data_IF_199306950470
#
_entry.id   IF_199306950470
#
_cell.length_a   1.000
_cell.length_b   1.000
_cell.length_c   1.000
_cell.angle_alpha   90.00
_cell.angle_beta   90.00
_cell.angle_gamma   90.00
#
_symmetry.space_group_name_H-M   'P 1'
#
loop_
_entity.id
_entity.type
_entity.pdbx_description
1 polymer ?
#
# COMPACT_ATOMS: atom_id res chain seq x y z
N UNK A 1 -13.25 16.45 -2.09
CA UNK A 1 -13.28 15.00 -1.10
C UNK A 1 -12.49 14.29 -0.52
N UNK A 2 -11.77 14.67 -0.23
CA UNK A 2 -10.72 13.47 0.53
C UNK A 2 -9.92 13.69 1.84
N UNK A 3 -10.81 14.41 2.46
CA UNK A 3 -10.74 14.72 3.71
C UNK A 3 -11.37 13.57 4.77
N UNK A 4 -12.15 12.76 4.50
CA UNK A 4 -12.67 11.68 5.12
C UNK A 4 -12.02 10.77 5.11
N UNK A 5 -11.49 10.09 5.91
CA UNK A 5 -10.56 8.91 6.47
C UNK A 5 -11.47 7.92 6.46
N UNK A 6 -12.21 7.70 5.58
CA UNK A 6 -13.16 6.51 5.19
C UNK A 6 -12.47 5.27 4.90
N UNK A 7 -11.85 5.69 3.81
CA UNK A 7 -10.39 4.13 3.68
C UNK A 7 -9.61 4.25 4.57
N UNK A 8 -8.91 4.37 5.73
CA UNK A 8 -8.19 4.58 6.38
C UNK A 8 -9.36 3.92 7.62
N UNK A 9 -10.50 3.67 8.34
CA UNK A 9 -11.51 2.84 8.99
C UNK A 9 -11.63 1.70 8.58
N UNK A 10 -12.10 2.40 7.11
CA UNK A 10 -12.13 0.57 6.50
C UNK A 10 -10.94 0.02 6.26
N UNK A 11 -10.20 0.13 5.89
CA UNK A 11 -8.61 -0.84 6.30
C UNK A 11 -8.83 -1.12 7.30
N UNK A 12 -8.27 -0.52 8.34
CA UNK A 12 -8.72 -1.09 10.23
C UNK A 12 -9.53 -1.56 10.46
N UNK A 13 -11.03 -1.87 10.20
CA UNK A 13 -11.42 -2.51 10.69
C UNK A 13 -11.59 -4.04 9.54
N UNK A 14 -10.73 -3.97 8.28
CA UNK A 14 -10.35 -5.24 7.62
C UNK A 14 -9.73 -6.08 8.27
N UNK A 15 -7.88 -5.35 8.84
CA UNK A 15 -7.02 -6.17 9.32
C UNK A 15 -7.50 -6.30 10.67
N UNK A 16 -8.66 -5.42 11.88
CA UNK A 16 -8.97 -5.93 12.58
C UNK A 16 -9.71 -7.56 12.31
N UNK A 17 -10.70 -7.92 11.36
CA UNK A 17 -11.60 -8.80 11.21
C UNK A 17 -10.21 -9.64 10.49
N UNK A 18 -9.56 -9.67 9.72
CA UNK A 18 -8.69 -10.51 9.06
C UNK A 18 -7.43 -10.53 10.61
N UNK A 19 -7.24 -10.29 11.18
CA UNK A 19 -6.32 -10.26 12.90
C UNK A 19 -7.36 -11.35 13.72
N UNK A 20 -8.67 -11.15 13.64
CA UNK A 20 -9.49 -11.69 14.66
C UNK A 20 -9.87 -13.34 13.85
N UNK A 21 -9.55 -13.52 12.40
CA UNK A 21 -9.85 -14.61 11.62
C UNK A 21 -8.56 -15.31 11.91
N UNK A 22 -7.03 -14.79 11.85
CA UNK A 22 -6.06 -15.69 12.13
C UNK A 22 -5.82 -15.29 13.33
N UNK A 23 -6.27 -15.28 14.36
CA UNK A 23 -6.15 -15.21 16.15
C UNK A 23 -7.21 -16.79 16.13
N UNK A 24 -7.98 -16.60 15.79
CA UNK A 24 -9.15 -17.69 15.73
C UNK A 24 -8.82 -18.94 15.05
N UNK A 25 -7.85 -18.98 14.25
CA UNK A 25 -7.53 -20.42 13.63
C UNK A 25 -6.23 -20.70 14.40
N UNK A 26 -5.74 -19.55 15.13
CA UNK A 26 -4.64 -19.78 15.90
C UNK A 26 -5.56 -20.68 17.56
N UNK A 27 -5.92 -20.23 17.70
CA UNK A 27 -6.77 -20.29 18.89
C UNK A 27 -7.30 -21.88 18.82
N UNK A 28 -7.63 -22.41 17.79
CA UNK A 28 -8.64 -23.68 17.36
C UNK A 28 -7.21 -24.73 17.00
N UNK A 29 -6.39 -24.39 16.46
CA UNK A 29 -5.26 -25.04 15.90
C UNK A 29 -4.21 -25.33 17.36
N UNK A 30 -4.00 -24.36 17.89
CA UNK A 30 -2.92 -24.11 19.13
C UNK A 30 -1.30 -23.89 18.32
N UNK A 31 -1.80 -23.96 16.81
CA UNK A 31 -0.36 -23.57 15.78
C UNK A 31 -0.44 -22.25 15.00
N UNK A 32 0.67 -22.09 15.31
CA UNK A 32 0.81 -20.58 14.30
C UNK A 32 0.82 -21.39 13.15
N UNK A 33 -0.24 -20.14 11.99
CA UNK A 33 -0.37 -21.18 10.64
C UNK A 33 0.71 -20.71 9.74
N UNK A 34 1.40 -22.34 9.27
CA UNK A 34 2.65 -21.90 8.55
C UNK A 34 2.40 -21.21 7.00
N UNK A 35 3.23 -20.71 6.54
CA UNK A 35 3.37 -20.07 5.69
C UNK A 35 3.18 -21.14 4.46
N UNK A 36 3.43 -22.50 3.95
CA UNK A 36 3.19 -23.19 2.91
C UNK A 36 1.45 -23.89 3.55
N UNK A 37 1.08 -23.54 4.70
CA UNK A 37 0.39 -24.39 5.17
C UNK A 37 -1.04 -23.70 4.21
N UNK A 38 -2.25 -24.15 3.74
CA UNK A 38 -3.79 -23.92 3.74
C UNK A 38 -3.95 -22.82 3.78
N UNK A 39 -3.95 -22.46 4.77
CA UNK A 39 -4.56 -20.83 5.00
C UNK A 39 -3.23 -19.57 5.22
N UNK A 40 -2.27 -19.98 5.40
CA UNK A 40 -1.03 -19.53 5.22
C UNK A 40 -0.84 -19.14 3.87
N UNK A 41 -1.35 -19.93 2.63
CA UNK A 41 -0.57 -20.24 1.51
C UNK A 41 -2.14 -19.17 0.88
N UNK A 42 -3.43 -18.89 1.42
CA UNK A 42 -4.62 -18.25 1.10
C UNK A 42 -4.21 -16.83 1.43
N UNK A 43 -3.69 -16.72 2.83
CA UNK A 43 -3.36 -15.33 2.98
C UNK A 43 -2.47 -14.51 2.52
N UNK A 44 -1.10 -15.38 2.14
CA UNK A 44 -0.40 -15.03 1.27
C UNK A 44 -0.84 -14.31 -0.42
N UNK A 45 -1.70 -15.14 -0.95
CA UNK A 45 -1.74 -15.18 -2.48
C UNK A 45 -2.93 -13.64 -2.32
N UNK A 46 -3.63 -13.84 -1.76
CA UNK A 46 -5.19 -12.60 -1.28
C UNK A 46 -3.50 -11.55 -1.24
N UNK A 47 -2.97 -11.11 -0.39
CA UNK A 47 -2.42 -10.42 0.26
C UNK A 47 -1.45 -9.88 -1.03
N UNK A 48 -1.18 -10.70 -1.65
CA UNK A 48 -0.07 -10.52 -2.88
C UNK A 48 -0.96 -9.69 -4.16
N UNK A 49 -2.01 -10.16 -4.18
CA UNK A 49 -3.02 -9.86 -4.97
C UNK A 49 -3.24 -8.47 -4.32
N UNK A 50 -3.30 -7.83 -3.60
CA UNK A 50 -4.18 -6.42 -3.20
C UNK A 50 -2.97 -5.93 -3.66
N UNK A 51 -1.84 -6.63 -3.35
CA UNK A 51 -0.55 -5.64 -3.02
C UNK A 51 -0.54 -5.40 -4.86
N UNK A 52 -0.29 -5.91 -5.80
CA UNK A 52 -0.73 -6.11 -7.26
C UNK A 52 -1.64 -4.73 -7.55
N UNK A 53 -2.97 -5.33 -6.94
CA UNK A 53 -4.51 -3.97 -7.39
C UNK A 53 -3.97 -2.95 -7.14
N UNK A 54 -2.89 -2.32 -6.10
CA UNK A 54 -2.66 -1.09 -5.26
C UNK A 54 -1.45 -0.60 -6.39
N UNK A 55 -0.27 -1.69 -6.86
CA UNK A 55 0.38 -0.73 -7.77
C UNK A 55 -0.36 -0.67 -9.14
N UNK A 56 -0.90 -1.53 -10.00
CA UNK A 56 -1.48 -1.53 -11.27
C UNK A 56 -2.71 -0.54 -11.65
N UNK A 57 -3.91 -0.75 -10.70
CA UNK A 57 -5.16 -0.30 -10.94
C UNK A 57 -5.17 1.34 -10.80
N UNK A 58 -4.33 1.54 -9.90
CA UNK A 58 -4.43 3.03 -10.18
C UNK A 58 -3.49 3.67 -10.89
N UNK A 59 -2.42 3.03 -11.28
CA UNK A 59 -1.43 3.59 -12.55
C UNK A 59 -1.93 3.82 -13.67
N UNK A 60 -2.62 2.40 -14.25
CA UNK A 60 -3.86 1.99 -15.48
C UNK A 60 -4.82 3.32 -15.08
N UNK A 61 -5.45 3.43 -14.11
CA UNK A 61 -6.40 4.58 -14.31
C UNK A 61 -6.07 5.49 -14.68
N UNK A 62 -4.82 6.25 -13.87
CA UNK A 62 -4.21 7.58 -13.85
C UNK A 62 -3.79 7.65 -15.60
N UNK A 63 -3.12 6.73 -16.15
CA UNK A 63 -2.28 7.07 -17.77
C UNK A 63 -3.63 6.97 -18.91
N UNK A 64 -4.69 5.97 -18.67
CA UNK A 64 -5.85 5.69 -19.33
C UNK A 64 -6.87 6.62 -19.04
N UNK A 65 -6.62 7.56 -20.68
CA UNK A 65 -7.57 8.68 -21.14
C UNK A 65 -9.06 8.33 -21.32
N UNK A 66 -9.08 7.27 -21.59
CA UNK A 66 -10.61 6.45 -22.14
C UNK A 66 -11.27 6.04 -21.10
N UNK A 67 -10.91 5.75 -19.95
CA UNK A 67 -11.26 5.01 -18.51
C UNK A 67 -12.48 5.70 -18.16
N UNK A 68 -13.64 6.13 -18.34
CA UNK A 68 -14.45 6.61 -17.79
C UNK A 68 -14.96 5.56 -16.19
N UNK A 69 -14.20 4.55 -16.03
CA UNK A 69 -14.73 4.11 -14.45
C UNK A 69 -14.45 5.04 -13.15
N UNK A 70 -15.29 5.29 -12.67
CA UNK A 70 -15.12 6.15 -11.74
C UNK A 70 -14.27 7.41 -10.94
N UNK A 71 -14.41 8.20 -9.84
CA UNK A 71 -13.77 9.77 -10.03
C UNK A 71 -12.50 9.15 -9.15
N UNK A 72 -11.20 9.69 -9.87
CA UNK A 72 -9.99 9.76 -9.43
C UNK A 72 -9.49 9.79 -8.02
N UNK A 73 -10.65 10.32 -7.15
CA UNK A 73 -10.87 10.21 -5.68
C UNK A 73 -11.06 8.64 -5.58
N UNK A 74 -11.34 8.01 -6.05
CA UNK A 74 -12.43 6.78 -5.42
C UNK A 74 -11.49 5.62 -5.52
N UNK A 75 -10.55 5.76 -6.61
CA UNK A 75 -9.02 5.18 -6.95
C UNK A 75 -7.97 5.39 -6.22
N UNK A 76 -7.91 6.48 -5.55
CA UNK A 76 -6.65 6.72 -4.36
C UNK A 76 -7.63 6.49 -3.24
N UNK A 77 -8.36 6.06 -2.66
CA UNK A 77 -9.09 5.33 -2.15
C UNK A 77 -8.88 3.95 -2.09
N UNK A 78 -8.83 3.61 -2.85
CA UNK A 78 -9.17 2.17 -3.21
C UNK A 78 -7.55 1.78 -3.06
N UNK A 79 -6.58 2.33 -3.81
CA UNK A 79 -5.23 2.20 -3.95
C UNK A 79 -4.63 2.34 -2.45
N UNK A 80 -5.63 2.88 -1.21
CA UNK A 80 -4.66 3.26 0.28
C UNK A 80 -5.40 2.06 1.01
N UNK A 81 -6.40 1.80 0.75
CA UNK A 81 -7.22 0.25 0.95
C UNK A 81 -6.29 -0.66 0.73
N UNK A 82 -6.50 -0.74 -0.43
CA UNK A 82 -5.30 -2.00 -0.48
C UNK A 82 -4.18 -2.37 -0.84
N UNK A 83 -3.11 -0.83 -0.79
CA UNK A 83 -2.39 -0.89 -0.08
C UNK A 83 -1.98 -0.60 1.08
N UNK A 84 -2.79 -0.84 2.61
CA UNK A 84 -2.33 -1.39 3.57
C UNK A 84 -2.84 -2.85 4.01
N UNK A 85 -4.09 -3.31 3.12
CA UNK A 85 -4.83 -4.42 3.94
C UNK A 85 -4.08 -5.42 3.43
N UNK A 86 -3.52 -5.70 1.38
CA UNK A 86 -2.56 -6.64 1.46
C UNK A 86 -1.01 -7.04 1.79
N UNK A 87 -0.36 -5.98 2.61
CA UNK A 87 0.49 -5.84 3.39
C UNK A 87 0.57 -6.53 4.40
N UNK A 88 -0.52 -6.26 5.12
CA UNK A 88 -0.97 -6.75 6.40
C UNK A 88 -1.47 -8.39 6.52
N UNK A 89 -2.20 -9.39 5.00
CA UNK A 89 -2.01 -10.52 4.90
C UNK A 89 -0.73 -10.99 4.61
N UNK A 90 0.39 -10.60 3.75
CA UNK A 90 1.66 -10.54 3.39
C UNK A 90 2.71 -10.57 5.16
N UNK A 91 2.26 -9.85 5.97
CA UNK A 91 2.80 -9.88 7.06
C UNK A 91 2.82 -11.23 8.29
N UNK A 92 1.26 -11.35 7.77
CA UNK A 92 0.49 -12.82 8.11
C UNK A 92 1.29 -13.68 7.80
N UNK A 93 1.05 -14.08 6.52
CA UNK A 93 2.12 -14.84 5.91
C UNK A 93 3.00 -15.86 6.51
N UNK A 94 4.07 -14.51 6.63
CA UNK A 94 5.81 -14.93 7.21
C UNK A 94 5.91 -16.27 8.54
N UNK A 95 4.27 -16.43 9.33
CA UNK A 95 4.33 -16.93 10.17
C UNK A 95 5.06 -16.63 11.23
N UNK A 96 5.84 -15.28 11.30
CA UNK A 96 6.69 -14.46 12.46
C UNK A 96 8.11 -14.78 12.37
N UNK A 97 7.86 -15.68 11.11
CA UNK A 97 9.72 -15.53 10.45
C UNK A 97 10.16 -14.69 9.21
N UNK A 98 10.97 -14.37 10.24
CA UNK A 98 11.95 -12.97 9.11
C UNK A 98 13.35 -13.33 8.59
N UNK A 99 13.14 -14.23 8.09
CA UNK A 99 14.83 -14.94 7.06
C UNK A 99 14.51 -14.93 5.53
N UNK A 100 16.40 -14.56 5.11
CA UNK A 100 16.29 -14.74 3.75
C UNK A 100 15.78 -13.65 2.89
N UNK A 101 15.46 -13.75 2.03
CA UNK A 101 14.73 -13.00 0.88
C UNK A 101 13.59 -12.93 1.45
N UNK A 102 12.53 -13.64 2.09
CA UNK A 102 11.30 -13.32 2.31
C UNK A 102 11.57 -12.06 3.22
N UNK A 103 12.38 -12.00 4.19
CA UNK A 103 12.18 -11.20 5.23
C UNK A 103 13.33 -9.70 5.03
N UNK A 104 13.57 -10.08 3.56
CA UNK A 104 13.97 -8.58 3.24
C UNK A 104 12.75 -7.98 2.14
N UNK A 105 11.93 -8.88 1.66
CA UNK A 105 10.68 -8.98 0.24
C UNK A 105 9.54 -8.15 1.94
N UNK A 106 9.67 -8.70 3.12
CA UNK A 106 9.00 -7.79 4.14
C UNK A 106 8.89 -6.30 4.66
N UNK A 107 10.52 -6.34 4.35
CA UNK A 107 10.98 -5.00 5.16
C UNK A 107 10.81 -3.79 4.01
N UNK A 108 10.88 -4.57 2.49
CA UNK A 108 10.45 -3.49 1.73
C UNK A 108 9.21 -3.22 1.79
N UNK A 109 8.40 -3.90 2.31
CA UNK A 109 6.87 -3.85 2.61
C UNK A 109 6.55 -2.55 3.17
N UNK A 110 7.23 -2.86 4.31
CA UNK A 110 7.20 -1.81 5.76
C UNK A 110 7.48 -0.65 5.13
N UNK A 111 8.69 -0.68 4.16
CA UNK A 111 9.47 0.58 3.87
C UNK A 111 8.24 1.15 2.77
N UNK A 112 7.55 0.57 1.85
CA UNK A 112 6.80 1.16 0.94
C UNK A 112 5.25 2.08 2.10
N UNK A 113 4.80 0.89 2.67
CA UNK A 113 3.60 1.23 3.71
C UNK A 113 3.71 2.34 4.23
N UNK A 114 5.20 2.84 4.65
CA UNK A 114 5.22 3.88 5.92
C UNK A 114 5.72 5.06 4.77
N UNK A 115 6.51 4.29 3.37
CA UNK A 115 6.22 6.13 2.54
C UNK A 115 4.69 6.17 1.89
N UNK A 116 4.04 5.19 2.40
CA UNK A 116 2.16 5.91 1.41
C UNK A 116 1.92 6.63 2.46
N UNK A 117 2.22 6.49 3.73
CA UNK A 117 1.90 7.45 4.79
C UNK A 117 2.05 9.09 4.49
N UNK A 118 3.35 9.17 4.62
CA UNK A 118 4.11 10.23 4.01
C UNK A 118 3.81 10.82 3.07
N UNK A 119 3.25 9.89 1.69
CA UNK A 119 2.98 10.74 0.65
C UNK A 119 1.33 11.10 0.83
N UNK A 120 0.46 10.79 1.74
CA UNK A 120 -0.54 10.75 2.25
C UNK A 120 -0.91 12.32 3.19
N UNK A 121 0.37 12.02 4.18
CA UNK A 121 0.30 12.98 4.57
C UNK A 121 0.79 14.37 3.72
N UNK A 122 1.74 14.51 3.13
CA UNK A 122 2.04 15.58 2.02
C UNK A 122 0.52 15.79 1.55
N UNK A 123 0.03 15.15 0.59
CA UNK A 123 -0.86 15.28 -0.50
C UNK A 123 -2.54 15.95 0.60
N UNK A 124 -2.66 15.58 1.70
CA UNK A 124 -3.66 16.01 2.40
C UNK A 124 -3.74 17.54 2.92
N UNK A 125 -1.88 17.85 2.64
CA UNK A 125 -1.40 19.15 3.33
C UNK A 125 -1.27 20.34 2.25
N UNK A 126 -1.77 19.77 1.08
CA UNK A 126 -1.77 20.86 -0.05
C UNK A 126 -2.92 21.38 0.10
N UNK A 127 -3.05 23.04 0.14
CA UNK A 127 -4.53 23.59 -0.47
C UNK A 127 -5.16 23.41 -1.75
N UNK A 128 -6.10 23.16 -1.80
CA UNK A 128 -7.10 22.83 -3.01
C UNK A 128 -7.37 23.42 -3.52
N UNK A 129 -7.68 25.03 -3.29
CA UNK A 129 -7.86 26.15 -4.43
C UNK A 129 -7.47 27.36 -3.54
N UNK A 130 -6.68 28.14 -4.80
CA UNK A 130 -6.36 29.03 -3.94
C UNK A 130 -7.51 30.18 -4.14
N UNK A 131 -8.78 30.32 -4.04
CA UNK A 131 -10.43 31.05 -3.89
C UNK A 131 -10.27 31.53 -2.39
N UNK A 132 -9.73 32.01 -1.75
CA UNK A 132 -9.41 32.96 -0.96
C UNK A 132 -8.84 33.77 -0.46
N UNK A 133 -7.92 34.38 -2.47
CA UNK A 133 -6.83 35.48 -2.61
C UNK A 133 -7.50 36.53 -2.69
N UNK A 134 -8.17 36.81 -1.38
CA UNK A 134 -8.44 38.62 -0.96
C UNK A 134 -7.64 39.36 -1.26
N UNK A 135 -6.00 38.99 -0.56
CA UNK A 135 -5.06 40.06 -0.41
C UNK A 135 -3.86 39.24 -1.57
N UNK A 136 -4.15 40.60 -2.24
CA UNK A 136 -2.90 40.39 -3.50
C UNK A 136 -1.03 40.53 -2.87
N UNK A 137 -1.72 40.94 -1.24
CA UNK A 137 0.03 41.29 -0.96
C UNK A 137 0.72 39.60 -0.43
N UNK A 138 1.31 39.95 1.10
CA UNK A 138 2.28 39.14 1.37
C UNK A 138 1.29 37.62 1.85
N UNK A 139 0.39 37.53 1.94
CA UNK A 139 -0.55 36.43 2.11
C UNK A 139 -0.41 35.51 1.07
N UNK A 140 -1.29 35.88 0.08
CA UNK A 140 -0.95 35.54 -1.66
C UNK A 140 0.31 34.81 -1.63
N UNK A 141 1.22 35.59 -1.64
CA UNK A 141 3.04 34.83 -2.21
C UNK A 141 3.40 34.22 -0.93
N UNK A 142 3.09 33.96 0.13
CA UNK A 142 3.68 32.86 1.59
C UNK A 142 2.37 31.69 1.02
N UNK A 143 1.09 31.87 0.82
CA UNK A 143 0.29 30.42 0.20
C UNK A 143 1.03 29.71 -1.17
N UNK A 144 1.44 30.93 -1.93
CA UNK A 144 1.54 30.10 -3.17
C UNK A 144 3.44 29.55 -3.31
N UNK A 145 3.95 30.17 -2.36
CA UNK A 145 5.30 29.67 -1.89
C UNK A 145 4.87 28.24 -1.03
N UNK A 146 4.09 27.91 -0.25
CA UNK A 146 3.79 26.87 0.59
C UNK A 146 3.22 26.22 -0.58
N UNK A 147 2.40 25.86 -1.86
CA UNK A 147 2.13 25.17 -2.70
C UNK A 147 3.06 24.72 -3.22
N UNK A 148 3.86 25.66 -3.96
CA UNK A 148 5.25 25.57 -4.37
C UNK A 148 6.01 24.50 -3.75
N UNK A 149 6.41 24.23 -2.68
CA UNK A 149 7.10 23.62 -1.77
C UNK A 149 6.25 22.58 -1.95
N UNK A 150 5.22 22.59 -1.31
CA UNK A 150 4.30 20.89 -1.70
C UNK A 150 3.80 19.77 -2.66
N UNK A 151 3.91 20.84 -3.30
CA UNK A 151 4.32 20.35 -4.99
C UNK A 151 5.78 19.78 -5.45
N UNK A 152 6.66 20.29 -4.66
CA UNK A 152 8.16 19.99 -5.07
C UNK A 152 8.06 18.37 -4.06
N UNK A 153 7.95 18.95 -2.73
CA UNK A 153 7.59 17.83 -1.62
C UNK A 153 7.10 16.69 -2.69
N UNK A 154 6.01 16.63 -3.03
CA UNK A 154 5.31 15.46 -3.67
C UNK A 154 6.25 14.73 -5.24
N UNK A 155 6.59 15.86 -5.99
CA UNK A 155 7.84 15.46 -6.70
C UNK A 155 8.66 14.27 -6.07
N UNK A 156 9.27 14.89 -5.22
CA UNK A 156 10.11 13.96 -4.34
C UNK A 156 10.17 12.77 -4.16
N UNK A 157 9.09 12.61 -3.09
CA UNK A 157 7.70 11.30 -2.69
C UNK A 157 7.95 10.62 -3.95
N UNK A 158 7.47 10.81 -5.27
CA UNK A 158 7.28 10.12 -6.42
C UNK A 158 8.35 8.95 -6.40
N UNK A 159 9.43 10.17 -7.12
CA UNK A 159 10.84 9.58 -7.66
C UNK A 159 11.58 8.65 -6.05
N UNK A 160 10.84 8.51 -5.02
CA UNK A 160 11.62 7.49 -3.95
C UNK A 160 10.46 6.51 -3.82
N UNK A 161 8.99 7.13 -3.82
CA UNK A 161 8.11 5.45 -3.59
C UNK A 161 8.19 4.57 -4.76
N UNK A 162 8.33 4.74 -6.06
CA UNK A 162 7.90 4.10 -6.92
C UNK A 162 9.16 3.18 -7.37
N UNK A 163 10.52 3.54 -7.44
CA UNK A 163 11.52 2.98 -6.93
C UNK A 163 11.37 1.40 -5.95
N UNK A 164 11.55 1.85 -5.06
CA UNK A 164 11.02 0.99 -3.60
C UNK A 164 9.91 -0.27 -4.16
N UNK A 165 8.72 0.60 -4.75
CA UNK A 165 7.99 -0.46 -5.02
C UNK A 165 8.55 -1.25 -6.36
N UNK A 166 8.89 -0.74 -7.27
CA UNK A 166 9.27 -1.71 -8.18
C UNK A 166 10.83 -2.22 -7.43
N UNK A 167 11.41 -2.28 -6.43
CA UNK A 167 11.91 -3.25 -6.05
C UNK A 167 11.75 -4.24 -5.32
N UNK A 168 10.43 -4.03 -4.70
CA UNK A 168 9.64 -4.85 -3.39
C UNK A 168 8.70 -5.90 -4.56
N UNK A 169 8.47 -5.18 -5.46
CA UNK A 169 7.36 -6.35 -7.00
C UNK A 169 8.52 -7.42 -7.25
N UNK A 170 9.68 -6.67 -7.83
CA UNK A 170 11.06 -7.46 -8.39
C UNK A 170 11.21 -8.70 -7.33
N UNK A 171 11.45 -8.55 -5.72
CA UNK A 171 11.80 -9.04 -4.84
C UNK A 171 10.71 -10.10 -4.43
N UNK A 172 9.21 -9.57 -4.46
CA UNK A 172 7.94 -10.37 -4.29
C UNK A 172 7.76 -11.71 -5.28
N UNK A 173 8.44 -11.28 -6.73
CA UNK A 173 7.99 -12.48 -8.26
C UNK A 173 9.36 -13.11 -7.28
N UNK A 174 10.46 -12.60 -7.57
CA UNK A 174 11.70 -13.64 -7.23
C UNK A 174 11.53 -14.54 -5.94
N UNK A 175 10.69 -14.19 -4.64
CA UNK A 175 10.16 -15.17 -3.53
C UNK A 175 8.91 -16.27 -3.86
N UNK A 176 8.49 -15.70 -4.65
CA UNK A 176 7.29 -17.07 -5.29
C UNK A 176 7.43 -17.74 -6.25
N UNK A 177 8.38 -17.30 -7.26
CA UNK A 177 8.88 -18.00 -8.41
C UNK A 177 10.35 -19.03 -7.48
N UNK A 178 10.84 -18.76 -6.96
CA UNK A 178 11.65 -19.20 -5.91
C UNK A 178 10.75 -20.65 -5.19
N UNK A 179 10.14 -20.19 -4.31
CA UNK A 179 8.76 -20.99 -3.65
C UNK A 179 8.70 -22.20 -4.40
N UNK A 180 7.89 -22.11 -5.49
CA UNK A 180 7.42 -22.50 -6.34
C UNK A 180 8.23 -23.31 -6.94
N UNK A 181 9.67 -23.10 -7.53
CA UNK A 181 10.77 -23.90 -8.32
C UNK A 181 11.09 -24.96 -7.17
N UNK A 182 11.32 -24.76 -5.88
CA UNK A 182 11.85 -25.51 -4.68
C UNK A 182 10.46 -26.22 -4.75
N UNK A 183 9.47 -26.09 -4.39
CA UNK A 183 8.18 -26.61 -4.05
C UNK A 183 8.08 -27.93 -5.16
N UNK A 184 8.09 -27.59 -6.08
CA UNK A 184 7.83 -28.51 -7.48
C UNK A 184 9.29 -29.54 -7.63
N UNK A 185 10.23 -29.11 -7.66
CA UNK A 185 11.46 -30.05 -8.92
C UNK A 185 12.50 -30.45 -7.75
N UNK A 186 12.50 -30.13 -6.26
CA UNK A 186 13.21 -30.22 -5.57
C UNK A 186 12.25 -31.35 -3.83
N UNK A 187 11.17 -31.72 -4.16
CA UNK A 187 10.40 -32.72 -3.76
C UNK A 187 10.89 -34.50 -3.89
#
# INVERSE_FOLDING_TARGET
MLRSSKELILAFLTCVVIAACYGAVLFFTREIPAAGGFYGHTIGILGFVFMLLTETLYSLRKRSRSARWGRMADWLQFHIFTGIVGPFMVLLHTSWKFNGLAGVTLLLTGVIVFSGFVGRYIYTRIPRTADGIEDPGLVGSMQASALANARRLMSLWHTVHIPIGMALFTASFVHILGALYYATFLR
#
